data_IF_745657054831
#
_entry.id   IF_745657054831
#
_cell.length_a   1.000
_cell.length_b   1.000
_cell.length_c   1.000
_cell.angle_alpha   90.00
_cell.angle_beta   90.00
_cell.angle_gamma   90.00
#
_symmetry.space_group_name_H-M   'P 1'
#
loop_
_entity.id
_entity.type
_entity.pdbx_description
1 polymer ?
#
# COMPACT_ATOMS: atom_id res chain seq x y z
N UNK A 1 16.87 -17.07 12.49
CA UNK A 1 17.38 -16.02 12.01
C UNK A 1 18.53 -14.94 12.68
N UNK A 2 19.46 -14.44 12.05
CA UNK A 2 19.80 -13.25 13.47
C UNK A 2 19.24 -11.99 13.26
N UNK A 3 19.35 -11.68 14.92
CA UNK A 3 18.75 -10.42 15.37
C UNK A 3 18.56 -9.13 14.47
N UNK A 4 19.16 -8.98 13.66
CA UNK A 4 19.99 -7.80 12.22
C UNK A 4 19.08 -7.94 11.28
N UNK A 5 19.20 -9.36 11.19
CA UNK A 5 18.20 -9.25 9.66
C UNK A 5 16.54 -9.23 10.04
N UNK A 6 16.28 -10.15 11.06
CA UNK A 6 15.12 -10.02 11.61
C UNK A 6 14.41 -8.12 11.96
N UNK A 7 15.12 -7.54 12.53
CA UNK A 7 14.93 -6.04 12.46
C UNK A 7 15.22 -5.64 11.23
N UNK A 8 16.14 -6.00 10.24
CA UNK A 8 16.21 -5.18 8.65
C UNK A 8 14.74 -5.27 8.32
N UNK A 9 14.29 -7.12 8.16
CA UNK A 9 13.13 -7.13 7.69
C UNK A 9 11.90 -6.31 8.25
N UNK A 10 11.61 -6.35 9.12
CA UNK A 10 10.57 -5.83 10.00
C UNK A 10 10.83 -4.10 9.39
N UNK A 11 11.98 -3.58 9.35
CA UNK A 11 11.75 -2.17 9.26
C UNK A 11 11.52 -1.83 7.59
N UNK A 12 12.05 -2.59 6.89
CA UNK A 12 11.61 -2.90 5.43
C UNK A 12 10.38 -3.12 5.38
N UNK A 13 9.84 -3.95 5.99
CA UNK A 13 8.04 -4.51 5.95
C UNK A 13 7.28 -3.19 6.27
N UNK A 14 7.56 -2.06 7.76
CA UNK A 14 7.15 -1.37 8.06
C UNK A 14 7.06 0.30 7.30
N UNK A 15 8.30 0.01 6.62
CA UNK A 15 8.60 1.27 5.74
C UNK A 15 7.40 1.21 4.12
N UNK A 16 6.55 -0.61 4.15
CA UNK A 16 5.78 -0.49 3.51
C UNK A 16 4.18 0.15 3.62
N UNK A 17 3.98 0.38 4.12
CA UNK A 17 2.82 1.09 4.88
C UNK A 17 2.88 2.06 6.13
N UNK A 18 4.03 2.86 6.41
CA UNK A 18 4.04 3.40 7.28
C UNK A 18 3.86 4.83 6.58
N UNK A 19 2.75 5.78 7.08
CA UNK A 19 2.53 7.22 6.35
C UNK A 19 3.95 7.73 6.85
N UNK A 20 4.04 8.73 6.21
CA UNK A 20 5.32 10.20 6.60
C UNK A 20 4.78 10.91 8.03
N UNK A 21 3.69 10.99 8.10
CA UNK A 21 3.21 11.44 9.49
C UNK A 21 2.38 10.68 10.48
N UNK A 22 2.81 9.51 10.72
CA UNK A 22 1.88 8.82 11.55
C UNK A 22 1.28 9.06 12.45
N UNK A 23 -0.33 8.81 12.88
CA UNK A 23 -0.72 8.98 14.23
C UNK A 23 -0.07 8.34 14.84
N UNK A 24 -0.73 9.04 16.61
CA UNK A 24 -0.52 7.79 17.85
C UNK A 24 -0.44 6.58 17.47
N UNK A 25 -1.59 6.25 16.77
CA UNK A 25 -2.24 4.87 17.15
C UNK A 25 -1.54 3.92 15.98
N UNK A 26 -1.37 4.60 14.82
CA UNK A 26 -0.27 4.00 13.34
C UNK A 26 1.48 4.36 13.88
N UNK A 27 1.62 5.03 14.68
CA UNK A 27 3.09 4.60 15.28
C UNK A 27 3.05 3.50 16.28
N UNK A 28 2.48 3.81 17.30
CA UNK A 28 2.22 2.45 18.00
C UNK A 28 1.57 1.41 17.42
N UNK A 29 1.45 1.19 16.88
CA UNK A 29 1.22 -0.19 15.86
C UNK A 29 2.97 -0.29 14.87
N UNK A 30 3.37 0.47 14.52
CA UNK A 30 5.00 -0.03 14.23
C UNK A 30 5.60 -0.44 15.16
N UNK A 31 5.92 0.85 16.48
CA UNK A 31 6.73 -0.09 17.64
C UNK A 31 6.07 -1.57 18.22
N UNK A 32 4.82 -1.59 18.36
CA UNK A 32 4.26 -3.47 18.35
C UNK A 32 4.98 -4.08 17.44
N UNK A 33 5.03 -3.88 16.20
CA UNK A 33 5.12 -4.97 15.27
C UNK A 33 7.01 -5.13 15.06
N UNK A 34 7.47 -3.97 15.73
CA UNK A 34 9.01 -4.90 16.06
C UNK A 34 8.95 -5.00 17.23
N UNK A 35 8.80 -5.22 18.06
CA UNK A 35 8.35 -6.25 19.46
C UNK A 35 8.27 -7.23 19.63
N UNK A 36 6.91 -7.19 19.36
CA UNK A 36 6.60 -8.86 19.56
C UNK A 36 7.28 -9.71 18.30
N UNK A 37 7.80 -9.76 17.82
CA UNK A 37 8.67 -11.10 16.78
C UNK A 37 9.53 -10.68 17.65
N UNK A 38 10.51 -10.11 18.43
CA UNK A 38 11.68 -10.03 19.36
C UNK A 38 11.31 -10.75 20.32
N UNK A 39 10.26 -10.23 21.08
CA UNK A 39 9.52 -11.59 22.26
C UNK A 39 9.33 -12.72 22.15
N UNK A 40 8.43 -13.01 21.04
CA UNK A 40 8.13 -13.98 20.58
C UNK A 40 9.62 -14.98 19.94
N UNK A 41 10.66 -14.70 19.79
CA UNK A 41 11.86 -15.28 18.87
C UNK A 41 12.44 -15.74 20.40
N UNK A 42 12.44 -14.53 21.50
CA UNK A 42 13.30 -15.06 22.74
C UNK A 42 12.47 -15.70 24.18
N UNK A 43 10.89 -15.62 23.70
CA UNK A 43 10.18 -16.58 24.37
C UNK A 43 10.24 -18.28 24.37
N UNK A 44 9.38 -19.01 25.57
CA UNK A 44 9.54 -20.37 24.75
C UNK A 44 8.38 -20.55 24.13
N UNK A 45 8.09 -21.44 22.95
CA UNK A 45 6.99 -21.82 21.92
C UNK A 45 5.87 -22.00 22.71
N UNK A 46 4.87 -21.44 22.07
CA UNK A 46 3.36 -20.86 22.33
C UNK A 46 2.87 -22.32 21.50
N UNK A 47 2.20 -23.46 21.14
CA UNK A 47 2.02 -23.93 19.82
C UNK A 47 0.58 -23.80 19.69
N UNK A 48 -0.15 -23.80 21.23
CA UNK A 48 -1.82 -23.19 20.83
C UNK A 48 -2.10 -21.56 20.29
N UNK A 49 -1.08 -21.00 21.02
CA UNK A 49 -1.26 -19.82 20.69
C UNK A 49 -0.66 -19.35 19.17
N UNK A 50 0.45 -20.59 18.09
CA UNK A 50 0.74 -20.16 16.57
C UNK A 50 -0.40 -20.98 15.78
N UNK A 51 -0.53 -22.34 16.71
CA UNK A 51 -2.20 -22.31 15.62
C UNK A 51 -2.97 -21.74 15.71
N UNK A 52 -3.25 -20.50 16.61
CA UNK A 52 -4.66 -20.14 16.47
C UNK A 52 -4.11 -19.05 15.74
N UNK A 53 -3.19 -18.28 15.44
CA UNK A 53 -2.83 -17.23 14.97
C UNK A 53 -2.74 -17.66 13.22
N UNK A 54 -2.06 -18.97 13.12
CA UNK A 54 -2.03 -20.07 11.67
C UNK A 54 -3.18 -19.56 10.90
N UNK A 55 -4.39 -19.82 11.72
CA UNK A 55 -5.95 -19.65 11.33
C UNK A 55 -5.96 -18.84 10.79
N UNK A 56 -6.17 -17.60 11.81
CA UNK A 56 -6.86 -16.25 11.69
C UNK A 56 -5.99 -15.81 10.37
N UNK A 57 -4.73 -16.28 10.02
CA UNK A 57 -3.97 -15.50 9.10
C UNK A 57 -3.97 -16.16 7.73
N UNK A 58 -4.57 -17.75 7.59
CA UNK A 58 -4.68 -18.76 6.21
C UNK A 58 -6.05 -18.12 5.63
N UNK A 59 -7.02 -18.04 6.70
CA UNK A 59 -8.16 -18.06 5.63
C UNK A 59 -8.15 -16.75 5.34
N UNK A 60 -7.77 -15.64 6.06
CA UNK A 60 -8.18 -14.00 5.23
C UNK A 60 -7.17 -14.27 3.72
N UNK A 61 -5.90 -15.06 4.57
CA UNK A 61 -4.77 -14.68 2.75
C UNK A 61 -5.26 -15.72 1.85
N UNK A 62 -5.79 -16.58 1.77
CA UNK A 62 -6.89 -17.42 0.76
C UNK A 62 -8.26 -16.84 0.40
N UNK A 63 -8.77 -15.70 1.22
CA UNK A 63 -9.36 -14.69 0.49
C UNK A 63 -8.79 -13.52 -0.56
N UNK A 64 -7.67 -13.06 -0.10
CA UNK A 64 -6.85 -12.32 -0.54
C UNK A 64 -6.40 -12.94 -2.15
N UNK A 65 -5.80 -14.53 -1.66
CA UNK A 65 -5.38 -14.87 -3.22
C UNK A 65 -6.16 -15.34 -4.25
N UNK A 66 -7.62 -15.60 -3.66
CA UNK A 66 -9.12 -15.05 -4.42
C UNK A 66 -9.78 -13.82 -5.53
N UNK A 67 -9.10 -13.23 -4.17
CA UNK A 67 -9.32 -11.93 -4.87
C UNK A 67 -8.27 -11.37 -5.95
N UNK A 68 -7.25 -11.49 -5.37
CA UNK A 68 -6.29 -11.42 -6.60
C UNK A 68 -6.10 -12.01 -7.81
N UNK A 69 -6.82 -13.54 -7.83
CA UNK A 69 -7.03 -14.05 -9.14
C UNK A 69 -8.37 -13.29 -9.63
N UNK A 70 -8.92 -13.21 -9.24
CA UNK A 70 -10.48 -12.51 -9.80
C UNK A 70 -9.94 -10.97 -10.27
N UNK A 71 -9.35 -10.25 -9.62
CA UNK A 71 -8.91 -9.18 -10.00
C UNK A 71 -8.24 -8.90 -10.98
N UNK A 72 -7.24 -9.99 -10.99
CA UNK A 72 -6.21 -10.23 -12.76
C UNK A 72 -7.18 -10.36 -13.97
N UNK A 73 -8.18 -11.41 -13.75
CA UNK A 73 -9.41 -11.86 -15.04
C UNK A 73 -10.38 -10.63 -15.02
N UNK A 74 -10.83 -10.11 -14.10
CA UNK A 74 -11.59 -8.65 -14.72
C UNK A 74 -11.13 -7.57 -14.47
N UNK A 75 -10.25 -7.07 -13.58
CA UNK A 75 -9.56 -5.70 -13.28
C UNK A 75 -9.92 -5.53 -12.09
N UNK A 76 -8.45 -4.87 -10.99
CA UNK A 76 -8.77 -4.46 -9.88
C UNK A 76 -9.76 -3.28 -9.46
N UNK A 77 -10.71 -3.76 -8.37
CA UNK A 77 -11.37 -2.38 -8.39
C UNK A 77 -10.37 -1.83 -7.37
N UNK A 78 -10.45 -0.22 -7.46
CA UNK A 78 -9.76 0.94 -6.46
C UNK A 78 -9.80 0.40 -4.99
N UNK A 79 -10.99 0.29 -4.24
CA UNK A 79 -11.03 -0.30 -3.24
C UNK A 79 -10.76 -1.54 -2.73
N UNK A 80 -11.44 -2.76 -3.94
CA UNK A 80 -10.61 -3.93 -3.53
C UNK A 80 -9.57 -4.11 -3.13
N UNK A 81 -8.40 -3.43 -4.49
CA UNK A 81 -6.38 -3.60 -3.61
C UNK A 81 -6.32 -3.33 -2.28
N UNK A 82 -6.98 -1.88 -2.11
CA UNK A 82 -6.74 -1.56 -0.59
C UNK A 82 -6.69 -3.09 0.07
N UNK A 83 -8.16 -3.31 0.58
CA UNK A 83 -8.65 -4.26 1.34
C UNK A 83 -7.48 -5.34 1.12
N UNK A 84 -7.46 -5.64 0.12
CA UNK A 84 -6.64 -6.85 -0.18
C UNK A 84 -5.32 -6.31 0.52
N UNK A 85 -4.35 -5.61 -0.28
CA UNK A 85 -2.85 -5.06 0.34
C UNK A 85 -2.84 -4.81 2.05
N UNK A 86 -4.69 -4.66 2.59
CA UNK A 86 -4.29 -4.12 4.01
C UNK A 86 -4.27 -5.68 4.78
N UNK A 87 -5.42 -6.54 4.18
CA UNK A 87 -5.67 -7.71 4.72
C UNK A 87 -4.21 -8.90 4.54
N UNK A 88 -3.61 -8.16 3.51
CA UNK A 88 -2.71 -9.57 3.39
C UNK A 88 -1.34 -9.09 4.06
N UNK A 89 -1.33 -7.36 4.56
CA UNK A 89 0.08 -6.88 4.86
C UNK A 89 -0.10 -7.94 6.90
N UNK A 90 -1.63 -7.77 7.18
CA UNK A 90 -1.80 -7.66 8.74
C UNK A 90 -1.47 -9.75 8.98
N UNK A 91 -2.32 -10.26 7.90
CA UNK A 91 -2.02 -11.73 7.95
C UNK A 91 -1.10 -12.03 7.54
N UNK A 92 0.18 -12.02 6.85
CA UNK A 92 1.06 -11.99 6.72
C UNK A 92 2.21 -11.86 7.49
N UNK A 93 1.97 -10.34 8.44
CA UNK A 93 2.71 -10.62 9.57
C UNK A 93 1.90 -11.24 10.82
N UNK A 94 0.82 -11.64 11.03
CA UNK A 94 -0.10 -12.48 11.98
C UNK A 94 0.68 -13.92 11.70
N UNK A 95 1.15 -14.75 10.13
CA UNK A 95 1.11 -15.81 9.68
C UNK A 95 3.14 -15.95 10.18
N UNK A 96 3.70 -14.48 10.21
CA UNK A 96 5.26 -14.72 10.65
C UNK A 96 5.27 -15.05 12.11
N UNK A 97 4.48 -14.13 13.11
CA UNK A 97 4.21 -14.64 14.01
C UNK A 97 4.11 -15.79 14.46
N UNK A 98 2.97 -16.36 14.13
CA UNK A 98 2.70 -17.97 14.45
C UNK A 98 3.55 -18.84 14.37
N UNK A 99 4.53 -18.45 13.32
CA UNK A 99 5.55 -18.98 12.75
C UNK A 99 6.75 -19.26 13.92
N UNK A 100 7.15 -17.88 14.15
CA UNK A 100 7.84 -17.51 15.36
C UNK A 100 7.56 -18.22 17.01
N UNK A 101 6.14 -18.42 17.00
CA UNK A 101 5.79 -19.18 18.68
C UNK A 101 5.59 -20.88 18.26
N UNK A 102 6.11 -21.29 16.88
CA UNK A 102 6.07 -22.37 16.49
C UNK A 102 7.22 -23.19 17.29
N UNK A 103 7.30 -24.59 17.75
CA UNK A 103 8.47 -25.46 18.28
C UNK A 103 9.63 -25.17 17.15
N UNK A 104 9.30 -25.74 15.94
CA UNK A 104 10.08 -25.58 14.48
C UNK A 104 9.83 -24.36 14.10
N UNK A 105 10.17 -23.21 13.62
CA UNK A 105 9.79 -21.99 13.08
C UNK A 105 10.29 -22.61 11.76
N UNK A 106 9.79 -22.08 10.77
CA UNK A 106 9.58 -22.22 9.47
C UNK A 106 9.27 -20.88 9.21
N UNK A 107 10.06 -20.35 8.62
CA UNK A 107 9.76 -18.33 8.22
C UNK A 107 9.35 -18.51 6.80
N UNK A 108 10.44 -19.20 6.02
CA UNK A 108 10.61 -19.00 4.64
C UNK A 108 9.00 -18.36 4.30
N UNK A 109 8.26 -19.17 4.37
CA UNK A 109 6.99 -18.32 3.69
C UNK A 109 6.27 -16.91 4.25
N UNK A 110 5.98 -16.90 5.33
CA UNK A 110 6.08 -15.66 5.84
C UNK A 110 6.86 -14.49 5.30
N UNK A 111 8.26 -14.45 5.35
CA UNK A 111 9.09 -13.17 4.94
C UNK A 111 8.81 -13.52 3.62
N UNK A 112 8.69 -14.58 2.78
CA UNK A 112 8.50 -14.22 1.28
C UNK A 112 7.07 -13.32 1.11
N UNK A 113 5.73 -13.73 1.69
CA UNK A 113 4.78 -13.03 1.81
C UNK A 113 5.23 -11.36 2.41
N UNK A 114 5.77 -11.43 3.33
CA UNK A 114 6.49 -9.85 4.00
C UNK A 114 7.06 -8.95 2.86
N UNK A 115 8.08 -9.55 2.47
CA UNK A 115 8.92 -8.82 1.17
C UNK A 115 7.66 -8.46 0.15
N UNK A 116 7.47 -9.60 -0.57
CA UNK A 116 6.67 -9.61 -1.28
C UNK A 116 5.66 -8.04 -1.27
N UNK A 117 5.02 -8.25 -0.75
CA UNK A 117 3.79 -6.78 0.15
C UNK A 117 4.98 -5.61 -0.29
N UNK A 118 5.97 -5.57 0.41
CA UNK A 118 6.94 -4.11 0.53
C UNK A 118 7.57 -4.29 -0.71
N UNK A 119 8.02 -4.92 -1.76
CA UNK A 119 8.05 -4.79 -2.96
C UNK A 119 7.04 -4.44 -3.73
N UNK A 120 6.12 -4.96 -3.74
CA UNK A 120 4.77 -4.98 -4.27
C UNK A 120 4.10 -2.69 -3.89
N UNK A 121 4.42 -2.48 -2.48
CA UNK A 121 4.24 -1.04 -2.26
C UNK A 121 5.48 -0.22 -2.94
N UNK A 122 6.57 -0.67 -2.54
CA UNK A 122 7.91 0.11 -3.20
C UNK A 122 7.87 0.16 -4.77
N UNK A 123 7.70 -0.40 -4.97
CA UNK A 123 7.15 -0.55 -6.46
C UNK A 123 6.44 -0.10 -7.59
N UNK A 124 5.07 0.28 -6.96
CA UNK A 124 4.35 1.18 -7.00
C UNK A 124 4.26 2.49 -6.88
N UNK A 125 5.17 2.66 -5.63
CA UNK A 125 5.54 4.32 -5.45
C UNK A 125 6.77 4.69 -6.54
N UNK A 126 7.82 4.17 -7.29
CA UNK A 126 8.63 4.03 -7.94
C UNK A 126 7.94 3.83 -9.23
N UNK A 127 7.24 3.33 -9.48
CA UNK A 127 6.51 3.73 -10.89
C UNK A 127 5.57 4.21 -11.07
N UNK A 128 5.33 5.37 -10.16
CA UNK A 128 4.06 6.50 -10.11
C UNK A 128 5.38 7.65 -10.21
N UNK A 129 6.58 7.56 -9.67
CA UNK A 129 7.51 8.42 -9.64
C UNK A 129 8.23 8.79 -11.00
N UNK A 130 8.43 7.45 -11.18
CA UNK A 130 9.36 7.77 -12.87
C UNK A 130 8.26 8.33 -13.96
N UNK A 131 7.09 7.63 -13.64
CA UNK A 131 5.80 8.47 -14.76
C UNK A 131 5.64 10.08 -14.67
N UNK A 132 5.88 10.64 -13.34
CA UNK A 132 6.28 11.97 -13.06
C UNK A 132 7.19 12.99 -13.97
N UNK A 133 8.17 12.05 -14.26
CA UNK A 133 9.26 12.30 -15.24
C UNK A 133 9.51 11.55 -16.27
N UNK A 134 8.43 11.40 -16.82
CA UNK A 134 8.30 11.03 -18.62
C UNK A 134 7.90 12.31 -19.49
N UNK A 135 9.29 12.22 -19.99
CA UNK A 135 9.67 13.42 -20.78
C UNK A 135 9.17 14.80 -20.11
N UNK A 136 10.28 15.86 -20.19
CA UNK A 136 10.99 17.22 -20.09
C UNK A 136 9.93 18.05 -20.78
N UNK A 137 8.53 17.98 -21.32
CA UNK A 137 8.00 18.82 -21.37
C UNK A 137 8.14 20.29 -20.81
N UNK A 138 8.28 21.76 -21.37
CA UNK A 138 8.10 22.88 -20.93
C UNK A 138 7.21 23.20 -20.21
N UNK A 139 5.87 22.34 -20.10
CA UNK A 139 4.37 22.51 -19.59
C UNK A 139 4.96 21.92 -18.47
N UNK A 140 4.51 22.48 -17.18
CA UNK A 140 3.80 22.09 -15.71
C UNK A 140 3.17 20.76 -15.32
N UNK A 141 4.35 19.94 -14.77
CA UNK A 141 3.78 18.76 -14.77
C UNK A 141 3.00 18.26 -13.43
N UNK A 142 2.30 17.53 -12.47
CA UNK A 142 2.33 16.87 -11.37
C UNK A 142 1.31 15.85 -10.93
N UNK A 143 1.82 15.23 -9.99
CA UNK A 143 0.57 13.80 -9.75
C UNK A 143 -0.21 14.38 -8.67
N UNK A 144 -1.20 14.73 -8.98
CA UNK A 144 -2.60 14.64 -7.67
C UNK A 144 -3.05 13.56 -6.95
N UNK A 145 -3.24 13.67 -5.88
CA UNK A 145 -4.10 12.27 -5.28
C UNK A 145 -5.26 12.99 -4.66
N UNK A 146 -6.64 11.92 -4.73
CA UNK A 146 -7.55 12.39 -3.74
C UNK A 146 -7.18 12.27 -2.40
N UNK A 147 -7.63 13.68 -1.93
CA UNK A 147 -8.05 13.65 -0.25
C UNK A 147 -9.13 13.18 0.58
N UNK A 148 -10.12 13.29 -0.70
CA UNK A 148 -12.04 12.78 -0.31
C UNK A 148 -12.54 11.68 -1.56
N UNK A 149 -13.11 11.69 -1.38
CA UNK A 149 -13.99 10.68 -2.39
C UNK A 149 -14.94 11.69 -3.14
N UNK A 150 -14.06 12.93 -2.84
CA UNK A 150 -15.11 14.04 -4.32
C UNK A 150 -14.25 14.78 -5.14
N UNK A 151 -14.85 14.87 -6.03
CA UNK A 151 -14.45 16.01 -7.48
C UNK A 151 -13.38 16.80 -7.06
N UNK A 152 -13.55 17.53 -5.75
CA UNK A 152 -12.98 18.84 -4.75
C UNK A 152 -11.61 18.13 -4.38
N UNK A 153 -11.49 16.25 -4.15
CA UNK A 153 -10.40 15.82 -3.84
C UNK A 153 -9.30 15.80 -4.28
N UNK A 154 -8.74 16.27 -5.63
CA UNK A 154 -7.17 16.37 -5.85
C UNK A 154 -6.79 17.65 -5.53
N UNK A 155 -6.75 17.71 -4.34
CA UNK A 155 -6.14 19.52 -3.96
C UNK A 155 -4.67 19.32 -3.69
N UNK A 156 -4.12 17.91 -3.73
CA UNK A 156 -2.49 17.66 -3.00
C UNK A 156 -1.69 16.92 -4.10
N UNK A 157 -0.38 17.71 -4.67
CA UNK A 157 0.53 17.34 -5.22
C UNK A 157 1.31 16.41 -4.65
N UNK A 158 1.37 15.23 -5.01
CA UNK A 158 2.67 14.04 -4.62
C UNK A 158 4.08 14.72 -4.81
N UNK A 159 4.68 14.78 -3.90
CA UNK A 159 5.82 15.03 -3.99
C UNK A 159 7.08 14.08 -3.42
N UNK A 160 6.48 13.45 -2.79
CA UNK A 160 7.45 12.34 -2.07
C UNK A 160 6.98 10.78 -2.55
N UNK A 161 7.80 10.13 -2.86
CA UNK A 161 8.17 8.80 -2.71
C UNK A 161 7.29 8.23 -1.86
N UNK A 162 7.41 8.47 -0.43
CA UNK A 162 6.83 8.33 0.41
C UNK A 162 5.21 8.11 0.57
N UNK A 163 4.91 9.15 -0.27
CA UNK A 163 3.29 9.00 -0.13
C UNK A 163 2.77 8.36 -1.36
N UNK A 164 3.60 8.39 -2.24
CA UNK A 164 3.19 6.93 -3.75
C UNK A 164 3.27 5.94 -3.17
N UNK A 165 3.74 5.40 -2.03
CA UNK A 165 3.18 3.92 -1.41
C UNK A 165 1.64 3.82 -1.22
N UNK A 166 1.60 2.45 -1.07
CA UNK A 166 0.13 1.71 -1.06
C UNK A 166 0.00 0.85 0.13
N UNK A 167 -0.96 1.21 1.27
CA UNK A 167 -2.12 1.75 0.52
C UNK A 167 -2.83 2.82 1.87
N UNK A 168 -2.88 4.54 0.97
CA UNK A 168 -4.59 5.09 1.19
C UNK A 168 -3.82 6.37 1.38
N UNK A 169 -4.45 7.38 0.43
CA UNK A 169 -4.47 8.55 0.76
C UNK A 169 -5.75 8.73 1.99
N UNK A 170 -5.67 9.32 2.89
CA UNK A 170 -6.45 9.37 4.00
C UNK A 170 -7.29 10.45 3.90
N UNK A 171 -8.62 10.09 3.41
CA UNK A 171 -9.65 10.81 3.55
C UNK A 171 -11.20 10.61 4.52
N UNK A 172 -10.99 11.86 5.27
CA UNK A 172 -12.20 11.79 6.36
C UNK A 172 -13.03 12.32 5.69
N UNK A 173 -14.41 11.66 5.83
CA UNK A 173 -15.80 12.20 5.04
C UNK A 173 -16.55 11.85 6.22
N UNK A 174 -17.37 13.27 7.45
CA UNK A 174 -18.55 12.51 7.94
C UNK A 174 -17.57 11.61 9.42
N UNK A 175 -17.15 11.47 9.74
CA UNK A 175 -16.09 10.72 10.40
C UNK A 175 -15.81 9.03 10.57
N UNK A 176 -16.18 8.88 8.74
CA UNK A 176 -15.90 7.73 8.34
C UNK A 176 -14.73 7.69 7.49
N UNK A 177 -13.39 6.47 7.95
CA UNK A 177 -12.34 6.45 7.42
C UNK A 177 -12.96 5.93 5.76
N UNK A 178 -12.51 6.83 4.94
CA UNK A 178 -12.88 6.51 3.35
C UNK A 178 -11.09 6.44 2.66
N UNK A 179 -10.92 5.21 2.29
CA UNK A 179 -9.22 4.75 2.04
C UNK A 179 -9.75 4.97 0.35
N UNK A 180 -8.87 6.69 -0.85
CA UNK A 180 -8.99 6.51 -2.13
C UNK A 180 -8.45 6.14 -2.68
N UNK A 181 -7.96 5.56 -3.84
CA UNK A 181 -6.70 4.60 -4.23
C UNK A 181 -6.47 5.71 -6.27
N UNK A 182 -6.93 6.84 -5.91
CA UNK A 182 -6.59 7.14 -7.15
C UNK A 182 -5.55 8.48 -7.18
N UNK A 183 -4.50 8.33 -8.41
CA UNK A 183 -3.97 9.78 -8.30
C UNK A 183 -4.20 9.82 -10.41
N UNK A 184 -4.06 11.19 -10.16
CA UNK A 184 -3.60 11.72 -11.84
C UNK A 184 -2.90 12.12 -11.77
N UNK A 185 -2.06 12.08 -13.17
CA UNK A 185 -0.69 12.99 -13.85
C UNK A 185 -1.54 13.66 -14.80
N UNK A 186 -1.26 15.09 -14.32
CA UNK A 186 -1.53 16.74 -15.04
C UNK A 186 -0.30 17.10 -16.07
N UNK A 187 -0.47 17.20 -17.55
CA UNK A 187 0.31 17.92 -18.18
C UNK A 187 -0.28 18.62 -18.61
N UNK A 188 0.06 20.31 -17.63
CA UNK A 188 -0.80 21.62 -17.90
C UNK A 188 -0.13 21.85 -19.66
N UNK A 189 -1.11 23.14 -20.27
CA UNK A 189 -0.87 23.57 -21.97
C UNK A 189 -2.27 23.72 -22.58
N UNK A 190 -2.20 24.44 -23.14
CA UNK A 190 -3.60 25.30 -24.14
C UNK A 190 -4.50 23.51 -24.04
N UNK A 191 -3.84 22.40 -24.37
CA UNK A 191 -4.97 21.64 -24.54
C UNK A 191 -4.51 20.55 -23.31
N UNK A 192 -5.00 20.68 -22.20
CA UNK A 192 -4.59 19.81 -20.93
C UNK A 192 -4.55 18.26 -21.30
N UNK A 193 -3.36 17.92 -20.65
CA UNK A 193 -3.89 15.77 -21.04
C UNK A 193 -4.05 15.49 -19.01
N UNK A 194 -5.42 14.61 -19.40
CA UNK A 194 -5.01 13.99 -17.43
C UNK A 194 -4.83 12.66 -18.20
N UNK A 195 -3.98 12.12 -16.82
CA UNK A 195 -3.99 10.46 -17.16
C UNK A 195 -4.27 9.78 -16.13
N UNK A 196 -4.91 8.45 -15.89
CA UNK A 196 -5.34 8.30 -14.73
C UNK A 196 -4.47 6.67 -14.25
N UNK A 197 -4.08 6.88 -13.12
CA UNK A 197 -2.79 5.40 -12.92
C UNK A 197 -3.83 4.48 -12.86
N UNK A 198 -3.14 3.70 -14.30
CA UNK A 198 -3.94 2.19 -13.52
C UNK A 198 -2.75 1.22 -12.94
N UNK A 199 -3.17 0.62 -11.83
CA UNK A 199 -3.04 -0.03 -10.83
C UNK A 199 -2.18 -1.76 -11.88
N UNK A 200 -2.96 -2.08 -12.61
CA UNK A 200 -3.00 -3.09 -12.84
C UNK A 200 -1.43 -3.20 -14.03
N UNK A 201 -1.61 -2.26 -14.59
CA UNK A 201 -0.59 -1.89 -15.53
C UNK A 201 0.49 -1.05 -15.24
N UNK A 202 0.77 -0.46 -13.76
CA UNK A 202 1.49 0.17 -13.24
C UNK A 202 1.99 1.25 -13.99
N UNK A 203 1.02 1.88 -14.47
CA UNK A 203 1.37 2.99 -15.63
C UNK A 203 -0.10 3.98 -15.65
N UNK A 204 0.52 5.29 -15.76
CA UNK A 204 -0.93 6.76 -16.14
C UNK A 204 -1.25 6.11 -17.22
N UNK A 205 -2.54 6.10 -17.73
CA UNK A 205 -3.10 5.52 -18.85
C UNK A 205 -3.98 6.90 -19.25
N UNK A 206 -3.96 7.54 -20.26
CA UNK A 206 -4.94 8.36 -21.28
C UNK A 206 -6.32 8.80 -20.61
N UNK A 207 -6.81 10.24 -19.92
CA UNK A 207 -8.21 9.79 -19.28
C UNK A 207 -9.16 10.83 -20.16
N UNK A 208 -9.76 10.38 -21.23
CA UNK A 208 -10.71 11.20 -21.76
C UNK A 208 -11.51 12.04 -21.00
N UNK A 209 -11.57 13.42 -21.34
CA UNK A 209 -11.73 14.31 -20.47
C UNK A 209 -13.20 15.01 -20.78
N UNK A 210 -13.62 14.47 -22.31
CA UNK A 210 -15.62 15.01 -22.55
C UNK A 210 -15.96 13.45 -22.18
N UNK A 211 -15.66 12.47 -21.75
CA UNK A 211 -16.57 11.65 -20.53
C UNK A 211 -16.29 12.34 -19.29
N UNK A 212 -14.90 12.92 -18.42
CA UNK A 212 -14.35 12.97 -17.20
C UNK A 212 -14.29 14.71 -17.42
N UNK A 213 -15.32 15.80 -17.63
CA UNK A 213 -14.87 17.30 -17.61
C UNK A 213 -14.75 17.86 -16.23
N UNK A 214 -15.06 16.71 -14.90
CA UNK A 214 -15.04 17.46 -13.52
C UNK A 214 -13.57 16.91 -13.08
N UNK A 215 -12.35 16.66 -13.91
CA UNK A 215 -10.99 16.21 -13.17
C UNK A 215 -10.07 17.50 -13.65
N UNK A 216 -9.46 17.91 -12.71
CA UNK A 216 -8.59 19.10 -12.70
C UNK A 216 -7.61 19.14 -13.85
N UNK A 217 -7.38 19.95 -14.41
CA UNK A 217 -6.73 20.29 -15.23
C UNK A 217 -5.24 20.93 -15.18
N UNK A 218 -5.56 21.78 -13.92
CA UNK A 218 -4.00 22.71 -13.36
C UNK A 218 -3.20 21.67 -12.28
N UNK A 219 -2.18 22.29 -12.12
CA UNK A 219 -1.26 21.97 -10.66
C UNK A 219 -1.66 22.85 -10.06
N UNK A 220 -1.99 22.60 -8.52
CA UNK A 220 -1.94 23.36 -7.14
C UNK A 220 -0.32 24.27 -7.47
N UNK A 221 -0.56 25.46 -7.53
CA UNK A 221 0.11 26.80 -6.93
C UNK A 221 0.99 26.40 -5.77
#
# INVERSE_FOLDING_TARGET
MRPTALLTLLLAWISAWLPRTPDLTTFALAVLSLTLPSLAWRGAPRPKTARFLSILALLPLLACALFAAAAFLFGPTPHGTLVLFTIANLSAYAFFLARLLSPTPRLTTPITLLLALTVWSWGSALAMATHRGAAPTDAPTCILTATSPSTDSYTRALTSLWDMRLPAFHAETGGKLQFTYHALLIVEGPTPTVYNWSKLKLRFDPLDLTRNPYQPTTCPR
#
